data_IF_018019176506
#
_entry.id   IF_018019176506
#
_cell.length_a   1.000
_cell.length_b   1.000
_cell.length_c   1.000
_cell.angle_alpha   90.00
_cell.angle_beta   90.00
_cell.angle_gamma   90.00
#
_symmetry.space_group_name_H-M   'P 1'
#
loop_
_entity.id
_entity.type
_entity.pdbx_description
1 polymer ?
#
# COMPACT_ATOMS: atom_id res chain seq x y z
N UNK A 1 -3.51 -7.63 1.99
CA UNK A 1 -2.43 -7.53 3.68
C UNK A 1 -3.80 -8.21 4.70
N UNK A 2 -4.51 -7.10 4.74
CA UNK A 2 -5.93 -7.53 6.15
C UNK A 2 -6.19 -9.01 5.58
N UNK A 3 -7.08 -8.95 4.12
CA UNK A 3 -7.13 -10.25 3.68
C UNK A 3 -6.47 -11.20 4.38
N UNK A 4 -5.03 -11.28 3.78
CA UNK A 4 -4.05 -12.58 4.54
C UNK A 4 -4.40 -12.78 5.62
N UNK A 5 -4.31 -12.24 6.57
CA UNK A 5 -4.44 -12.09 7.69
C UNK A 5 -5.67 -12.88 8.42
N UNK A 6 -6.93 -12.63 7.61
CA UNK A 6 -7.86 -13.00 7.85
C UNK A 6 -7.33 -14.59 7.61
N UNK A 7 -7.42 -15.07 6.27
CA UNK A 7 -7.12 -16.15 5.85
C UNK A 7 -6.06 -17.13 6.95
N UNK A 8 -4.64 -16.65 7.03
CA UNK A 8 -4.19 -17.05 7.85
C UNK A 8 -4.65 -17.16 10.08
N UNK A 9 -6.19 -16.63 9.96
CA UNK A 9 -6.68 -17.17 11.18
C UNK A 9 -7.03 -18.24 10.99
N UNK A 10 -7.74 -19.02 9.61
CA UNK A 10 -8.30 -19.99 9.33
C UNK A 10 -7.40 -21.49 8.97
N UNK A 11 -6.24 -21.25 7.97
CA UNK A 11 -5.57 -21.64 7.30
C UNK A 11 -4.17 -21.96 7.88
N UNK A 12 -3.38 -23.02 8.01
CA UNK A 12 -2.05 -22.79 7.98
C UNK A 12 -0.85 -21.65 7.72
N UNK A 13 -0.37 -20.70 8.27
CA UNK A 13 0.50 -19.67 7.89
C UNK A 13 1.64 -20.14 6.92
N UNK A 14 2.21 -21.50 6.99
CA UNK A 14 2.77 -21.61 5.63
C UNK A 14 2.36 -22.06 4.48
N UNK A 15 0.98 -22.69 4.35
CA UNK A 15 0.04 -22.09 2.98
C UNK A 15 0.24 -20.70 2.79
N UNK A 16 -0.70 -20.22 3.50
CA UNK A 16 -0.69 -18.80 3.50
C UNK A 16 0.26 -17.92 2.58
N UNK A 17 1.11 -17.98 3.22
CA UNK A 17 2.32 -17.64 2.80
C UNK A 17 3.05 -18.04 1.77
N UNK A 18 3.04 -19.47 1.23
CA UNK A 18 3.22 -19.67 0.13
C UNK A 18 2.31 -19.21 -1.14
N UNK A 19 0.85 -19.46 -0.91
CA UNK A 19 -0.13 -18.63 -1.71
C UNK A 19 0.21 -17.64 -2.32
N UNK A 20 0.65 -16.77 -1.19
CA UNK A 20 0.97 -15.19 -1.41
C UNK A 20 1.97 -14.54 -1.87
N UNK A 21 2.97 -15.40 -1.90
CA UNK A 21 4.27 -15.28 -2.08
C UNK A 21 4.95 -14.61 -1.45
N UNK A 22 4.76 -14.67 -0.17
CA UNK A 22 5.30 -13.86 1.15
C UNK A 22 5.92 -14.79 1.89
N UNK A 23 6.93 -14.18 2.61
CA UNK A 23 7.51 -15.09 4.20
C UNK A 23 6.54 -15.34 5.13
N UNK A 24 6.17 -16.48 5.65
CA UNK A 24 5.74 -16.36 7.15
C UNK A 24 5.76 -15.53 8.18
N UNK A 25 7.34 -15.18 7.78
CA UNK A 25 7.65 -13.74 9.41
C UNK A 25 6.65 -12.47 8.62
N UNK A 26 6.55 -12.30 6.90
CA UNK A 26 6.00 -11.02 6.85
C UNK A 26 4.37 -11.12 7.46
N UNK A 27 3.98 -12.52 7.75
CA UNK A 27 2.30 -12.57 8.11
C UNK A 27 2.60 -12.50 9.87
N UNK A 28 3.18 -12.64 10.08
CA UNK A 28 3.86 -12.54 12.12
C UNK A 28 3.93 -11.25 12.15
N UNK A 29 4.29 -10.87 11.48
CA UNK A 29 5.01 -8.89 12.07
C UNK A 29 3.41 -8.26 11.38
N UNK A 30 2.85 -8.29 10.53
CA UNK A 30 1.22 -8.26 9.82
C UNK A 30 0.53 -8.25 11.13
N UNK A 31 0.18 -9.78 12.17
CA UNK A 31 -0.22 -10.29 13.33
C UNK A 31 0.01 -9.14 14.01
N UNK A 32 1.40 -8.75 14.43
CA UNK A 32 1.96 -8.11 15.71
C UNK A 32 1.12 -6.94 15.07
N UNK A 33 1.54 -6.28 14.28
CA UNK A 33 0.43 -4.73 13.92
C UNK A 33 -0.30 -4.33 13.31
N UNK A 34 -1.63 -5.27 12.90
CA UNK A 34 -2.52 -5.36 12.47
C UNK A 34 -3.77 -6.27 13.22
N UNK A 35 -3.22 -6.98 14.29
CA UNK A 35 -3.80 -8.14 15.13
C UNK A 35 -5.30 -7.19 15.91
N UNK A 36 -6.33 -7.33 15.89
CA UNK A 36 -7.23 -6.70 16.62
C UNK A 36 -8.05 -5.57 16.15
N UNK A 37 -8.19 -5.26 14.52
CA UNK A 37 -8.52 -4.12 14.28
C UNK A 37 -9.99 -4.93 13.66
N UNK A 38 -10.50 -3.78 14.07
CA UNK A 38 -12.25 -3.75 13.99
C UNK A 38 -12.55 -3.27 12.31
N UNK A 39 -13.61 -4.26 11.62
CA UNK A 39 -14.20 -3.84 10.87
C UNK A 39 -14.21 -2.39 9.81
N UNK A 40 -14.09 -1.50 10.93
CA UNK A 40 -14.61 -0.21 10.55
C UNK A 40 -12.86 0.72 9.91
N UNK A 41 -11.79 0.10 11.07
CA UNK A 41 -10.76 0.34 11.03
C UNK A 41 -9.88 -0.14 9.71
N UNK A 42 -10.17 -1.31 9.05
CA UNK A 42 -10.35 -2.00 7.92
C UNK A 42 -10.59 -1.19 6.87
N UNK A 43 -12.04 -0.65 6.79
CA UNK A 43 -12.52 0.27 6.27
C UNK A 43 -11.85 1.45 6.11
N UNK A 44 -11.59 2.05 6.99
CA UNK A 44 -10.80 3.74 6.90
C UNK A 44 -9.42 3.25 6.49
N UNK A 45 -8.55 1.97 6.68
CA UNK A 45 -6.95 1.69 6.14
C UNK A 45 -6.97 1.80 4.76
N UNK A 46 -7.93 1.04 4.03
CA UNK A 46 -8.69 0.90 2.91
C UNK A 46 -8.33 1.86 2.25
N UNK A 47 -9.59 2.85 2.49
CA UNK A 47 -9.77 4.49 1.86
C UNK A 47 -8.47 5.13 2.01
N UNK A 48 -7.58 5.29 3.20
CA UNK A 48 -6.49 5.90 3.46
C UNK A 48 -5.45 5.62 2.09
N UNK A 49 -4.93 4.24 1.94
CA UNK A 49 -4.18 3.77 0.89
C UNK A 49 -4.88 4.11 -0.60
N UNK A 50 -6.03 3.90 -0.52
CA UNK A 50 -6.49 4.38 -1.97
C UNK A 50 -6.25 5.91 -2.51
N UNK A 51 -6.79 7.11 -1.35
CA UNK A 51 -6.32 8.17 -1.21
C UNK A 51 -5.19 8.62 -1.48
N UNK A 52 -4.09 7.85 -0.96
CA UNK A 52 -2.79 7.76 -0.55
C UNK A 52 -2.22 7.55 -2.38
N UNK A 53 -2.50 6.64 -2.65
CA UNK A 53 -2.24 5.99 -4.05
C UNK A 53 -2.60 6.99 -5.15
N UNK A 54 -3.84 7.88 -5.08
CA UNK A 54 -4.36 8.57 -5.81
C UNK A 54 -3.17 10.13 -5.94
N UNK A 55 -2.96 10.49 -4.54
CA UNK A 55 -2.19 11.87 -4.37
C UNK A 55 -0.66 11.55 -4.71
N UNK A 56 -0.12 9.93 -4.92
CA UNK A 56 1.31 10.21 -5.20
C UNK A 56 1.05 10.12 -6.65
N UNK A 57 0.11 9.60 -7.72
CA UNK A 57 -0.06 9.88 -8.81
C UNK A 57 -0.28 11.19 -9.27
N UNK A 58 -1.25 12.05 -8.77
CA UNK A 58 -1.31 13.31 -8.89
C UNK A 58 0.24 13.96 -8.47
N UNK A 59 0.40 13.64 -7.82
CA UNK A 59 2.23 14.54 -7.06
C UNK A 59 2.96 14.19 -8.73
N UNK A 60 3.08 13.14 -8.85
CA UNK A 60 3.95 12.93 -9.92
C UNK A 60 3.29 13.21 -11.45
N UNK A 61 2.86 13.48 -11.83
CA UNK A 61 1.84 14.08 -12.54
C UNK A 61 2.34 15.57 -12.48
N UNK A 62 2.02 16.43 -11.63
CA UNK A 62 2.33 17.75 -11.18
C UNK A 62 3.74 18.19 -11.73
N UNK A 63 4.79 17.17 -10.73
CA UNK A 63 6.20 16.82 -11.01
C UNK A 63 6.46 16.83 -12.08
N UNK A 64 6.43 16.40 -12.95
CA UNK A 64 6.61 16.36 -13.96
C UNK A 64 6.22 17.20 -15.13
N UNK A 65 4.90 18.08 -14.82
CA UNK A 65 4.67 19.19 -15.75
C UNK A 65 5.17 20.72 -15.05
N UNK A 66 6.14 20.52 -13.86
CA UNK A 66 7.36 21.63 -13.42
C UNK A 66 8.36 21.56 -14.02
N UNK A 67 8.73 19.95 -14.48
CA UNK A 67 9.87 19.88 -14.54
C UNK A 67 10.19 19.77 -16.16
N UNK A 68 8.84 19.91 -16.87
CA UNK A 68 8.81 20.52 -18.39
C UNK A 68 8.97 22.10 -18.49
N UNK A 69 8.09 22.59 -17.48
CA UNK A 69 8.17 23.91 -17.64
C UNK A 69 9.28 24.41 -17.29
N UNK A 70 10.23 24.14 -16.44
CA UNK A 70 11.48 24.54 -15.99
C UNK A 70 12.76 24.13 -17.39
N UNK A 71 12.38 23.21 -18.04
CA UNK A 71 13.20 22.89 -18.94
C UNK A 71 12.66 23.63 -20.15
N UNK A 72 11.80 24.45 -20.30
CA UNK A 72 11.48 25.29 -21.30
C UNK A 72 12.09 26.90 -21.01
N UNK A 73 11.39 27.39 -19.88
CA UNK A 73 12.12 28.39 -19.33
C UNK A 73 13.65 28.24 -19.46
N UNK A 74 14.69 27.47 -19.22
CA UNK A 74 15.54 27.00 -19.97
C UNK A 74 16.53 27.26 -20.95
N UNK A 75 15.34 27.16 -21.73
CA UNK A 75 15.75 27.33 -23.73
C UNK A 75 15.64 28.18 -23.87
N UNK A 76 15.26 29.01 -23.18
CA UNK A 76 14.48 30.30 -23.80
C UNK A 76 15.88 31.79 -24.19
N UNK A 77 16.68 31.20 -23.21
CA UNK A 77 18.12 31.80 -23.11
C UNK A 77 19.27 31.84 -24.07
#
# INVERSE_FOLDING_TARGET
MVGILREADCDPVAQVARKHGISEQTIYTWRQRFSGMNADEVKRLRQLEHENSRLKKLLAERDLEIEVMKERAAKKW
#
